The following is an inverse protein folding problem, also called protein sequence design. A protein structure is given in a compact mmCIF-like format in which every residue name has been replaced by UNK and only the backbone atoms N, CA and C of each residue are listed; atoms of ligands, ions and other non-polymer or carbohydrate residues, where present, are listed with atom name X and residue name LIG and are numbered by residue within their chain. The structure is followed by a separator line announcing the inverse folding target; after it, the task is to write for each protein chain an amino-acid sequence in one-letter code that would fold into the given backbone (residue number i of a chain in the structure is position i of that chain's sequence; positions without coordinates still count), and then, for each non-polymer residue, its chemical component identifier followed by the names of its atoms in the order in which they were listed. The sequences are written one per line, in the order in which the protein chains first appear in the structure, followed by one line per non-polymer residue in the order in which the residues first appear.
data_IF_920383129027
#
_entry.id   IF_920383129027
#
_cell.length_a   1.000
_cell.length_b   1.000
_cell.length_c   1.000
_cell.angle_alpha   90.00
_cell.angle_beta   90.00
_cell.angle_gamma   90.00
#
_symmetry.space_group_name_H-M   'P 1'
#
loop_
_entity.id
_entity.type
_entity.pdbx_description
1 polymer ?
#
# COMPACT_ATOMS: atom_id res chain seq x y z
N UNK A 1 -9.67 10.31 -15.91
CA UNK A 1 -8.71 11.16 -15.48
C UNK A 1 -8.97 11.17 -13.97
N UNK A 2 -6.64 10.87 -13.37
CA UNK A 2 -6.78 11.05 -12.44
C UNK A 2 -7.11 12.53 -12.21
N UNK A 3 -6.69 13.45 -10.93
CA UNK A 3 -6.70 14.77 -11.21
C UNK A 3 -5.89 15.21 -11.19
N UNK A 4 -5.40 15.98 -12.08
CA UNK A 4 -4.13 16.63 -12.54
C UNK A 4 -4.29 18.03 -11.74
N UNK A 5 -4.46 18.22 -10.27
CA UNK A 5 -4.40 19.62 -9.90
C UNK A 5 -2.96 19.35 -9.97
N UNK A 6 -2.16 20.33 -9.70
CA UNK A 6 -1.08 20.94 -9.40
C UNK A 6 -0.87 20.86 -8.21
N UNK A 7 -0.12 19.81 -7.31
CA UNK A 7 0.28 20.26 -5.78
C UNK A 7 1.40 20.20 -5.32
N UNK A 8 1.60 20.97 -4.54
CA UNK A 8 3.44 21.16 -3.88
C UNK A 8 3.68 19.57 -3.07
N UNK A 9 4.61 19.55 -3.05
CA UNK A 9 4.99 18.50 -1.70
C UNK A 9 4.56 19.30 -0.67
N UNK A 10 4.68 20.14 -0.08
CA UNK A 10 4.31 20.59 1.09
C UNK A 10 2.57 20.91 1.36
N UNK A 11 2.09 21.14 0.54
CA UNK A 11 0.63 21.17 0.09
C UNK A 11 0.20 18.96 0.31
N UNK A 12 0.71 18.56 -0.07
CA UNK A 12 0.89 16.72 0.40
C UNK A 12 1.16 16.68 1.82
N UNK A 13 2.04 17.21 2.27
CA UNK A 13 2.41 16.85 3.80
C UNK A 13 1.33 17.46 4.03
N UNK A 14 0.75 18.48 4.21
CA UNK A 14 -0.24 19.22 5.01
C UNK A 14 -1.43 18.35 5.44
N UNK A 15 -1.86 17.76 3.94
CA UNK A 15 -3.34 17.13 3.33
C UNK A 15 -3.09 15.56 4.05
N UNK A 16 -1.99 15.10 4.39
CA UNK A 16 -2.34 13.89 4.96
C UNK A 16 -1.25 13.89 5.72
N UNK A 17 -0.57 15.19 6.41
CA UNK A 17 0.18 14.47 7.65
C UNK A 17 1.29 13.93 7.81
N UNK A 18 1.79 13.98 6.34
CA UNK A 18 2.98 12.87 6.27
C UNK A 18 4.34 14.04 5.81
N UNK A 19 5.55 13.67 7.10
CA UNK A 19 6.47 14.55 6.75
C UNK A 19 7.21 14.85 5.60
N UNK A 20 7.22 16.07 4.72
CA UNK A 20 7.81 15.87 3.79
C UNK A 20 9.32 14.63 3.18
N UNK A 21 10.24 14.21 4.11
CA UNK A 21 11.43 13.23 4.21
C UNK A 21 10.53 11.99 4.21
N UNK A 22 9.38 11.89 4.46
CA UNK A 22 8.86 10.59 4.59
C UNK A 22 7.80 10.34 3.45
N UNK A 23 7.72 11.36 2.45
CA UNK A 23 6.62 11.89 1.35
C UNK A 23 7.52 11.72 0.37
N UNK A 24 8.87 12.25 0.05
CA UNK A 24 9.93 11.67 -0.73
C UNK A 24 10.57 10.55 -0.55
N UNK A 25 10.63 9.78 0.50
CA UNK A 25 10.84 8.11 0.41
C UNK A 25 9.85 7.09 0.05
N UNK A 26 8.31 7.84 -0.13
CA UNK A 26 7.61 7.18 -0.11
C UNK A 26 6.99 7.15 -1.86
N UNK A 27 7.26 8.08 -2.31
CA UNK A 27 7.53 8.41 -3.86
C UNK A 27 8.91 7.53 -4.55
N UNK A 28 9.78 7.89 -4.24
CA UNK A 28 10.90 7.28 -4.31
C UNK A 28 10.43 5.53 -4.41
N UNK A 29 10.08 5.16 -3.54
CA UNK A 29 9.34 3.99 -3.50
C UNK A 29 8.42 3.28 -4.47
N UNK A 30 7.43 4.29 -4.85
CA UNK A 30 6.31 4.17 -5.63
C UNK A 30 6.95 3.97 -6.68
N UNK A 31 7.83 4.86 -7.26
CA UNK A 31 8.34 5.07 -8.47
C UNK A 31 9.24 3.60 -8.98
N UNK A 32 9.73 2.71 -7.74
CA UNK A 32 9.97 1.48 -8.22
C UNK A 32 9.45 0.48 -8.41
N UNK A 33 7.85 0.47 -8.58
CA UNK A 33 6.67 -0.05 -8.59
C UNK A 33 5.41 0.11 -9.66
N UNK A 34 5.45 1.49 -10.21
CA UNK A 34 4.58 2.07 -10.60
C UNK A 34 5.07 1.54 -12.29
N UNK A 35 6.30 1.59 -12.45
CA UNK A 35 6.76 1.61 -13.98
C UNK A 35 5.66 0.81 -15.10
N UNK A 36 5.16 1.12 -16.21
CA UNK A 36 6.04 2.14 -16.68
C UNK A 36 5.54 3.80 -16.31
N UNK A 37 4.33 4.54 -15.02
CA UNK A 37 4.45 5.01 -14.96
C UNK A 37 5.69 5.96 -14.04
N UNK A 38 5.57 6.97 -13.30
CA UNK A 38 6.16 7.74 -12.43
C UNK A 38 5.92 9.37 -11.87
N UNK A 39 6.17 9.26 -10.32
CA UNK A 39 5.98 10.54 -9.72
C UNK A 39 6.88 11.32 -10.37
N UNK A 40 6.46 12.24 -10.56
CA UNK A 40 8.11 13.38 -10.82
C UNK A 40 7.64 14.69 -9.95
N UNK A 41 9.00 15.15 -9.22
CA UNK A 41 8.92 16.52 -8.47
C UNK A 41 9.49 17.32 -9.19
N UNK A 42 8.90 18.28 -9.16
CA UNK A 42 9.36 19.69 -9.98
C UNK A 42 9.46 20.75 -9.18
N UNK A 43 10.25 22.37 -8.87
CA UNK A 43 10.13 23.29 -8.40
C UNK A 43 8.63 23.82 -7.80
N UNK A 44 7.67 23.57 -9.03
CA UNK A 44 6.52 24.31 -8.78
C UNK A 44 5.05 23.23 -8.30
N UNK A 45 5.72 21.85 -8.22
CA UNK A 45 5.14 20.70 -8.05
C UNK A 45 4.98 19.23 -8.02
N UNK A 46 4.17 18.29 -7.86
CA UNK A 46 4.51 17.27 -8.49
C UNK A 46 3.43 16.60 -9.43
N UNK A 47 3.96 15.97 -10.08
CA UNK A 47 2.40 14.81 -11.00
C UNK A 47 3.33 13.67 -11.30
N UNK A 48 2.05 13.03 -12.12
CA UNK A 48 1.92 11.67 -12.08
C UNK A 48 2.21 11.58 -13.90
N UNK A 49 3.39 11.55 -14.27
CA UNK A 49 3.89 10.63 -15.39
C UNK A 49 3.02 9.61 -15.80
N UNK A 50 2.41 9.36 -16.69
CA UNK A 50 1.48 8.69 -16.97
C UNK A 50 1.79 8.09 -18.89
N UNK A 51 1.57 6.57 -18.85
CA UNK A 51 1.56 6.03 -20.36
C UNK A 51 -0.04 6.59 -20.66
N UNK A 52 -0.27 6.75 -22.29
CA UNK A 52 -1.47 6.74 -22.55
C UNK A 52 -2.24 5.32 -22.59
N UNK A 53 -1.70 4.29 -22.39
CA UNK A 53 -2.40 3.36 -22.15
C UNK A 53 -2.62 2.98 -20.59
N UNK A 54 -1.89 3.67 -19.38
CA UNK A 54 -1.99 3.35 -17.98
C UNK A 54 -3.03 3.57 -17.88
N UNK A 55 -4.05 2.84 -17.08
CA UNK A 55 -5.49 3.34 -16.51
C UNK A 55 -5.20 3.52 -14.57
N UNK A 56 -6.45 4.16 -13.80
CA UNK A 56 -5.86 4.37 -12.86
C UNK A 56 -6.12 3.25 -11.90
N UNK A 57 -6.75 1.80 -12.45
CA UNK A 57 -6.76 0.91 -12.14
C UNK A 57 -5.49 -0.13 -12.21
N UNK A 58 -4.24 0.26 -13.27
CA UNK A 58 -3.07 -0.41 -12.86
C UNK A 58 -2.31 0.35 -11.79
N UNK A 59 -2.52 1.62 -11.52
CA UNK A 59 -1.40 2.20 -10.24
C UNK A 59 -2.23 1.05 -9.09
N UNK A 60 -3.25 1.09 -8.95
CA UNK A 60 -3.92 0.64 -7.78
C UNK A 60 -3.31 -1.19 -7.88
N UNK A 61 -3.57 -1.55 -8.49
CA UNK A 61 -3.15 -2.83 -8.95
C UNK A 61 -1.78 -2.98 -8.70
N UNK A 62 -1.13 -2.35 -9.01
CA UNK A 62 0.57 -2.74 -8.89
C UNK A 62 0.60 -2.23 -7.18
N UNK A 63 0.15 -1.33 -6.86
CA UNK A 63 0.72 -0.79 -5.06
C UNK A 63 0.19 -1.89 -4.52
N UNK A 64 -0.92 -2.52 -4.65
CA UNK A 64 -1.65 -3.55 -4.10
C UNK A 64 -0.84 -4.99 -4.07
N UNK A 65 -0.78 -4.95 -5.16
CA UNK A 65 0.50 -6.46 -5.32
C UNK A 65 1.89 -6.07 -4.67
N UNK A 66 2.23 -4.91 -4.04
CA UNK A 66 3.56 -5.13 -2.88
C UNK A 66 3.11 -4.31 -1.56
N UNK A 67 1.68 -4.17 -1.89
CA UNK A 67 1.33 -4.19 -0.16
C UNK A 67 1.23 -5.76 0.90
N UNK A 68 2.53 -5.80 1.77
CA UNK A 68 2.17 -7.13 2.51
C UNK A 68 1.05 -7.24 3.24
N UNK A 69 0.66 -6.19 3.78
CA UNK A 69 -0.58 -6.48 4.26
C UNK A 69 -1.90 -6.81 4.07
N UNK A 70 -2.08 -6.05 2.15
CA UNK A 70 -2.73 -6.89 1.44
C UNK A 70 -2.90 -8.26 0.95
N UNK A 71 -1.32 -8.54 0.81
CA UNK A 71 -1.20 -10.02 0.15
C UNK A 71 -1.54 -10.82 1.19
N UNK A 72 -0.95 -10.54 2.88
CA UNK A 72 -1.45 -11.34 3.59
C UNK A 72 -3.06 -11.34 3.76
N UNK A 73 -3.85 -10.24 3.90
CA UNK A 73 -5.25 -10.35 3.50
C UNK A 73 -5.43 -11.50 2.54
N UNK A 74 -4.88 -11.28 1.71
CA UNK A 74 -5.44 -12.36 0.46
C UNK A 74 -5.27 -13.92 0.58
N UNK A 75 -4.01 -14.23 1.06
CA UNK A 75 -3.62 -14.84 1.72
C UNK A 75 -4.52 -15.88 2.55
N UNK A 76 -4.83 -15.06 3.80
CA UNK A 76 -6.02 -16.12 4.83
C UNK A 76 -7.09 -15.71 4.09
N UNK A 77 -8.15 -15.02 3.04
CA UNK A 77 -9.14 -15.00 2.77
C UNK A 77 -9.03 -16.34 1.57
N UNK A 78 -8.12 -16.83 0.87
CA UNK A 78 -8.03 -17.60 -0.21
C UNK A 78 -7.76 -18.77 0.26
N UNK A 79 -7.00 -18.72 1.59
CA UNK A 79 -6.65 -20.33 2.08
C UNK A 79 -6.64 -19.93 3.96
N UNK A 80 -8.13 -20.26 4.25
CA UNK A 80 -8.46 -20.19 5.67
C UNK A 80 -7.70 -20.63 6.57
N UNK A 81 -7.21 -21.84 6.28
CA UNK A 81 -6.74 -22.69 7.05
C UNK A 81 -5.47 -22.72 7.55
N UNK A 82 -4.63 -21.57 7.04
CA UNK A 82 -3.25 -21.58 7.42
C UNK A 82 -3.10 -20.80 8.57
N UNK A 83 -2.01 -21.59 9.59
CA UNK A 83 -1.28 -21.33 10.69
C UNK A 83 -0.78 -20.06 10.30
N UNK A 84 -0.42 -19.09 11.62
CA UNK A 84 0.57 -18.30 11.82
C UNK A 84 1.97 -18.64 11.50
N UNK A 85 1.78 -20.10 11.71
CA UNK A 85 3.39 -20.40 11.21
C UNK A 85 3.86 -20.81 10.29
N UNK A 86 3.11 -21.11 9.19
CA UNK A 86 2.98 -21.57 7.87
C UNK A 86 3.17 -19.74 6.85
N UNK A 87 1.63 -18.80 7.21
CA UNK A 87 2.20 -17.49 7.41
C UNK A 87 3.28 -17.14 7.38
N UNK A 88 4.37 -17.02 8.37
CA UNK A 88 5.15 -16.41 8.26
C UNK A 88 6.15 -16.67 7.91
N UNK A 89 6.89 -18.45 7.29
CA UNK A 89 7.11 -19.03 6.55
C UNK A 89 7.00 -18.79 5.30
N UNK A 90 5.70 -18.67 4.52
CA UNK A 90 5.27 -17.90 3.12
C UNK A 90 6.00 -16.69 3.11
N UNK A 91 5.76 -15.53 3.83
CA UNK A 91 5.71 -14.10 3.90
C UNK A 91 7.45 -14.05 3.88
N UNK A 92 8.50 -14.70 4.50
CA UNK A 92 9.19 -14.50 5.10
C UNK A 92 9.77 -13.67 6.14
N UNK A 93 8.68 -13.87 7.04
CA UNK A 93 8.81 -12.69 8.17
C UNK A 93 8.91 -13.84 9.73
N UNK A 94 8.87 -13.22 10.66
CA UNK A 94 8.39 -13.49 12.48
C UNK A 94 6.79 -13.86 12.26
N UNK A 95 6.27 -14.81 13.12
CA UNK A 95 5.24 -14.66 13.92
C UNK A 95 4.50 -13.40 13.92
N UNK A 96 5.09 -12.76 15.03
CA UNK A 96 5.06 -11.70 15.53
C UNK A 96 4.67 -10.52 14.71
N UNK A 97 5.50 -10.39 13.64
CA UNK A 97 5.06 -9.50 12.13
C UNK A 97 4.27 -9.80 12.09
N UNK A 98 3.41 -11.35 11.55
CA UNK A 98 2.23 -11.63 10.96
C UNK A 98 0.95 -11.10 12.40
N UNK A 99 1.35 -11.72 13.54
CA UNK A 99 0.37 -11.15 14.12
C UNK A 99 -0.21 -9.72 14.51
N UNK A 100 1.08 -9.33 14.26
CA UNK A 100 0.85 -7.63 14.48
C UNK A 100 0.45 -7.12 13.76
N UNK A 101 0.38 -7.73 11.71
CA UNK A 101 -0.36 -7.44 10.63
C UNK A 101 -1.84 -7.78 11.28
N UNK A 102 -2.07 -8.73 11.34
CA UNK A 102 -3.91 -8.86 11.89
C UNK A 102 -4.13 -8.12 12.87
N UNK A 103 -3.68 -7.91 13.54
CA UNK A 103 -4.08 -7.10 14.68
C UNK A 103 -4.29 -5.56 14.34
N UNK A 104 -3.71 -5.06 13.45
CA UNK A 104 -3.67 -4.01 12.36
C UNK A 104 -4.86 -4.17 11.72
N UNK A 105 -5.08 -4.85 10.50
CA UNK A 105 -5.94 -5.50 9.46
C UNK A 105 -6.96 -5.74 10.42
N UNK A 106 -7.66 -6.02 11.15
CA UNK A 106 -8.80 -6.11 12.57
C UNK A 106 -9.48 -4.87 12.97
N UNK A 107 -8.72 -3.81 12.93
CA UNK A 107 -9.06 -2.87 13.36
C UNK A 107 -9.71 -1.62 12.45
N UNK A 108 -9.05 -1.91 11.03
CA UNK A 108 -9.50 -1.65 10.05
C UNK A 108 -10.78 -2.34 9.51
N UNK A 109 -10.95 -3.53 9.75
CA UNK A 109 -12.09 -4.20 9.42
C UNK A 109 -13.13 -4.63 10.24
N UNK A 110 -12.65 -3.86 11.21
CA UNK A 110 -13.99 -3.77 12.61
C UNK A 110 -15.43 -2.86 11.90
N UNK A 111 -15.02 -1.92 11.18
CA UNK A 111 -15.93 -0.95 10.54
C UNK A 111 -17.07 -1.76 9.67
N UNK A 112 -16.49 -2.69 9.13
CA UNK A 112 -17.03 -3.82 8.04
C UNK A 112 -17.77 -4.67 9.01
N UNK A 113 -17.80 -4.73 10.01
CA UNK A 113 -18.38 -6.00 10.72
C UNK A 113 -17.25 -7.47 10.38
N UNK A 114 -16.33 -7.27 10.23
CA UNK A 114 -15.21 -8.46 9.80
C UNK A 114 -14.15 -8.37 10.21
N UNK A 115 -14.20 -9.84 10.99
CA UNK A 115 -12.54 -10.33 11.57
C UNK A 115 -11.79 -11.48 11.45
N UNK A 116 -10.02 -11.78 11.33
CA UNK A 116 -9.61 -12.46 11.32
C UNK A 116 -9.39 -13.10 12.55
N UNK A 117 -10.20 -14.14 12.60
CA UNK A 117 -9.41 -14.86 13.82
C UNK A 117 -8.03 -15.01 14.27
N UNK A 118 -7.89 -14.93 15.64
CA UNK A 118 -6.39 -15.03 16.07
C UNK A 118 -5.75 -16.65 15.94
N UNK A 119 -6.31 -17.08 15.33
CA UNK A 119 -5.76 -18.75 15.08
C UNK A 119 -6.47 -19.07 13.79
N UNK A 120 -5.94 -18.57 12.47
CA UNK A 120 -6.20 -18.90 11.29
C UNK A 120 -4.91 -20.04 11.10
#
# INVERSE_FOLDING_TARGET
MLDNNESTLSNLSDTTGIPLRSLQSIINRLNEIIAPGSIITHANGISLHDEPETSKRFYYQKILTYSFEFQLLESIFLQPDQSVANLAEAFFVSDATIRRTIHTLNKELKFHDIAIDREP
#
